data_IF_760947422935
#
_entry.id   IF_760947422935
#
_cell.length_a   1.000
_cell.length_b   1.000
_cell.length_c   1.000
_cell.angle_alpha   90.00
_cell.angle_beta   90.00
_cell.angle_gamma   90.00
#
_symmetry.space_group_name_H-M   'P 1'
#
loop_
_entity.id
_entity.type
_entity.pdbx_description
1 polymer ?
#
# COMPACT_ATOMS: atom_id res chain seq x y z
N UNK A 1 18.27 -5.06 -16.69
CA UNK A 1 17.04 -5.47 -16.29
C UNK A 1 16.74 -5.99 -14.91
N UNK A 2 16.39 -5.91 -14.39
CA UNK A 2 16.12 -6.25 -12.98
C UNK A 2 14.95 -6.22 -12.51
N UNK A 3 14.05 -7.36 -13.30
CA UNK A 3 12.85 -7.50 -13.04
C UNK A 3 12.62 -8.91 -11.73
N UNK A 4 13.00 -8.66 -10.52
CA UNK A 4 12.68 -9.10 -8.82
C UNK A 4 10.67 -8.51 -8.79
N UNK A 5 10.71 -9.73 -10.05
CA UNK A 5 8.99 -10.13 -9.32
C UNK A 5 8.89 -10.22 -8.16
N UNK A 6 8.37 -9.79 -7.55
CA UNK A 6 8.05 -10.43 -5.95
C UNK A 6 8.02 -12.06 -5.90
N UNK A 7 9.06 -12.81 -5.20
CA UNK A 7 9.17 -14.00 -4.89
C UNK A 7 7.76 -14.34 -4.30
N UNK A 8 7.43 -15.69 -4.63
CA UNK A 8 5.90 -16.45 -4.49
C UNK A 8 5.26 -16.19 -2.98
N UNK A 9 6.20 -15.45 -2.32
CA UNK A 9 5.42 -15.12 -1.18
C UNK A 9 5.01 -14.18 -0.60
N UNK A 10 3.52 -14.38 -0.42
CA UNK A 10 2.86 -13.37 -0.40
C UNK A 10 2.82 -12.36 1.10
N UNK A 11 3.26 -11.14 0.56
CA UNK A 11 3.53 -9.91 1.17
C UNK A 11 2.57 -9.25 1.92
N UNK A 12 2.74 -8.76 3.23
CA UNK A 12 1.62 -8.27 3.77
C UNK A 12 1.75 -6.46 4.47
N UNK A 13 0.67 -5.81 4.19
CA UNK A 13 1.23 -4.74 4.29
C UNK A 13 0.30 -3.91 5.41
N UNK A 14 0.56 -3.91 6.50
CA UNK A 14 0.22 -3.15 7.84
C UNK A 14 0.46 -1.88 8.32
N UNK A 15 -0.05 -1.41 9.62
CA UNK A 15 0.02 0.18 10.09
C UNK A 15 -0.65 0.67 9.82
N UNK A 16 -1.07 1.93 10.07
CA UNK A 16 -1.71 3.08 9.63
C UNK A 16 -1.63 4.45 8.83
N UNK A 17 -2.52 4.37 7.85
CA UNK A 17 -2.74 5.14 6.33
C UNK A 17 -3.45 5.79 6.64
N UNK A 18 -3.17 7.45 6.19
CA UNK A 18 -4.23 7.88 5.40
C UNK A 18 -4.45 8.48 4.39
N UNK A 19 -5.95 8.09 3.62
CA UNK A 19 -6.71 8.42 2.43
C UNK A 19 -6.05 9.69 2.23
N UNK A 20 -5.44 9.82 0.82
CA UNK A 20 -4.69 11.06 0.13
C UNK A 20 -6.02 11.29 -1.14
N UNK A 21 -6.44 10.63 -1.86
CA UNK A 21 -7.06 9.92 -2.50
C UNK A 21 -8.11 8.91 -2.89
N UNK A 22 -9.10 8.85 -3.30
CA UNK A 22 -10.00 7.36 -3.69
C UNK A 22 -10.58 7.62 -5.01
N UNK A 23 -10.64 6.69 -5.80
CA UNK A 23 -11.77 6.58 -6.98
C UNK A 23 -12.38 5.46 -7.28
N UNK A 24 -13.58 5.27 -7.39
CA UNK A 24 -13.84 4.01 -8.01
C UNK A 24 -13.53 2.80 -7.13
N UNK A 25 -12.83 2.32 -7.26
CA UNK A 25 -12.54 0.95 -6.53
C UNK A 25 -11.08 0.68 -5.78
N UNK A 26 -10.16 2.22 -6.11
CA UNK A 26 -9.03 2.38 -5.35
C UNK A 26 -9.02 3.28 -4.55
N UNK A 27 -7.99 3.33 -3.73
CA UNK A 27 -7.40 4.24 -2.75
C UNK A 27 -5.95 4.87 -2.42
N UNK A 28 -5.10 5.96 -2.77
CA UNK A 28 -4.17 6.22 -2.90
C UNK A 28 -4.26 6.56 -1.06
N UNK A 29 -3.08 5.53 -0.63
CA UNK A 29 -2.69 6.16 1.25
C UNK A 29 -1.65 6.59 0.57
N UNK A 30 -1.01 7.06 2.12
CA UNK A 30 0.25 7.41 2.66
C UNK A 30 0.69 6.70 4.28
N UNK A 31 1.62 6.62 4.55
CA UNK A 31 1.89 6.17 6.20
C UNK A 31 1.65 6.97 6.97
N UNK A 32 1.14 7.25 8.22
CA UNK A 32 1.10 8.02 9.43
C UNK A 32 1.78 7.88 10.37
N UNK A 33 2.66 6.36 10.04
CA UNK A 33 4.13 6.28 10.92
C UNK A 33 4.99 5.96 10.03
N UNK A 34 6.34 5.79 10.47
CA UNK A 34 7.03 5.63 10.26
C UNK A 34 7.01 4.17 9.45
N UNK A 35 7.59 3.69 8.56
CA UNK A 35 6.81 2.05 8.16
C UNK A 35 8.77 1.27 8.83
N UNK A 36 8.11 0.05 8.73
CA UNK A 36 9.39 -0.44 9.34
C UNK A 36 10.14 -1.33 8.70
N UNK A 37 11.77 -0.79 9.23
CA UNK A 37 12.83 -0.67 8.52
C UNK A 37 13.09 -1.19 7.12
N UNK A 38 12.88 -2.47 7.49
CA UNK A 38 13.03 -3.28 5.85
C UNK A 38 12.49 -2.62 4.75
N UNK A 39 11.23 -1.97 4.86
CA UNK A 39 10.57 -1.05 3.49
C UNK A 39 11.02 0.40 3.41
N UNK A 40 11.58 0.67 4.16
CA UNK A 40 12.34 2.43 4.46
C UNK A 40 14.04 1.79 4.13
N UNK A 41 14.41 1.24 4.08
CA UNK A 41 15.59 1.14 3.59
C UNK A 41 15.73 0.99 1.74
N UNK A 42 14.60 0.14 1.70
CA UNK A 42 14.44 0.62 0.00
C UNK A 42 13.53 1.58 -0.82
N UNK A 43 12.92 2.84 0.32
CA UNK A 43 12.46 4.26 0.14
C UNK A 43 13.27 5.01 0.31
N UNK A 44 14.62 4.89 0.85
CA UNK A 44 15.60 6.36 0.63
C UNK A 44 14.80 7.52 1.51
N UNK A 45 14.05 7.94 2.31
CA UNK A 45 13.47 9.00 2.52
C UNK A 45 12.96 9.36 1.40
N UNK A 46 11.94 8.71 0.40
CA UNK A 46 11.40 9.95 -0.56
C UNK A 46 9.94 9.16 -0.25
N UNK A 47 8.87 9.93 -0.73
CA UNK A 47 7.52 9.63 -0.13
C UNK A 47 6.91 8.38 -1.03
N UNK A 48 6.89 7.03 -0.09
CA UNK A 48 5.80 6.22 -0.19
C UNK A 48 4.43 6.71 -0.56
N UNK A 49 4.00 5.94 -1.62
CA UNK A 49 2.43 5.76 -2.14
C UNK A 49 2.19 5.10 -2.12
N UNK A 50 1.24 4.39 -1.47
CA UNK A 50 0.57 2.98 -1.73
C UNK A 50 -0.66 3.21 -2.12
N UNK A 51 -1.01 2.40 -3.01
CA UNK A 51 -2.20 2.53 -3.79
C UNK A 51 -3.16 1.22 -3.75
N UNK A 52 -4.24 0.99 -3.01
CA UNK A 52 -4.75 -0.18 -2.34
C UNK A 52 -6.06 -0.25 -4.03
N UNK A 53 -6.08 -1.67 -4.20
CA UNK A 53 -7.75 -2.00 -4.95
C UNK A 53 -7.94 -2.46 -3.93
N UNK A 54 -9.62 -2.58 -3.91
CA UNK A 54 -10.78 -2.68 -3.01
C UNK A 54 -11.63 -4.00 -4.04
N UNK A 55 -12.55 -4.95 -3.56
CA UNK A 55 -12.87 -6.07 -4.07
C UNK A 55 -14.57 -4.94 -4.48
N UNK A 56 -14.82 -5.80 -6.02
CA UNK A 56 -16.04 -4.97 -6.39
C UNK A 56 -17.39 -4.97 -5.70
N UNK A 57 -17.89 -4.25 -5.72
CA UNK A 57 -19.20 -3.62 -4.47
C UNK A 57 -18.25 -2.78 -3.10
N UNK A 58 -17.41 -2.83 -2.71
CA UNK A 58 -16.66 -1.96 -1.85
C UNK A 58 -16.78 -0.43 -2.06
N UNK A 59 -16.92 0.40 -1.19
CA UNK A 59 -16.95 2.07 -1.49
C UNK A 59 -15.03 2.13 -0.68
N UNK A 60 -14.15 2.46 -1.12
CA UNK A 60 -13.11 2.93 -0.94
C UNK A 60 -13.38 4.08 -0.40
N UNK A 61 -12.50 3.77 1.72
CA UNK A 61 -12.24 4.85 2.43
C UNK A 61 -12.12 6.13 1.88
N UNK A 62 -12.84 7.52 2.46
CA UNK A 62 -12.94 8.83 2.03
C UNK A 62 -11.52 9.55 2.41
N UNK A 63 -10.86 10.36 1.65
CA UNK A 63 -9.68 10.99 1.59
C UNK A 63 -10.20 11.56 3.04
N UNK A 64 -9.18 12.02 3.89
CA UNK A 64 -8.75 12.45 4.98
C UNK A 64 -9.06 11.39 5.78
N UNK A 65 -9.82 10.23 5.29
CA UNK A 65 -10.06 9.03 6.62
C UNK A 65 -8.51 7.93 6.81
N UNK A 66 -8.57 7.73 8.04
CA UNK A 66 -7.25 6.90 8.60
C UNK A 66 -7.72 5.40 8.60
N UNK A 67 -7.25 4.64 7.76
CA UNK A 67 -7.35 3.19 7.54
C UNK A 67 -6.66 2.61 8.18
N UNK A 68 -6.59 1.41 9.41
CA UNK A 68 -5.73 0.62 10.25
C UNK A 68 -5.63 -0.66 9.38
N UNK A 69 -4.60 -1.25 9.04
CA UNK A 69 -4.08 -2.51 8.96
C UNK A 69 -3.34 -2.96 10.06
N UNK A 70 -4.16 -4.53 10.35
CA UNK A 70 -3.41 -5.13 11.22
C UNK A 70 -3.32 -6.53 11.05
N UNK A 71 -2.71 -7.49 11.87
CA UNK A 71 -2.41 -9.21 11.44
C UNK A 71 -3.94 -9.98 11.14
N UNK A 72 -4.98 -8.96 11.64
CA UNK A 72 -5.75 -9.92 11.47
C UNK A 72 -6.24 -9.50 9.85
N UNK A 73 -6.18 -7.83 10.03
CA UNK A 73 -7.07 -7.54 8.20
C UNK A 73 -5.74 -6.51 7.56
N UNK A 74 -4.71 -7.04 7.14
CA UNK A 74 -3.57 -6.89 6.47
C UNK A 74 -4.18 -6.34 4.57
N UNK A 75 -2.99 -5.53 4.46
CA UNK A 75 -3.71 -5.70 2.74
C UNK A 75 -2.76 -7.01 2.25
N UNK A 76 -2.85 -6.94 0.67
CA UNK A 76 -1.87 -8.12 0.69
C UNK A 76 -1.01 -7.17 -0.27
N UNK A 77 0.23 -6.89 -0.44
CA UNK A 77 0.79 -6.55 -1.55
C UNK A 77 1.48 -7.54 -3.40
N UNK A 78 0.79 -6.62 -3.37
CA UNK A 78 1.07 -7.66 -5.51
C UNK A 78 1.84 -6.82 -6.23
N UNK A 79 2.89 -5.78 -5.86
CA UNK A 79 3.92 -5.05 -6.67
C UNK A 79 4.37 -3.88 -5.86
N UNK A 80 5.83 -3.87 -5.69
CA UNK A 80 6.35 -2.47 -5.74
C UNK A 80 7.32 -1.99 -6.88
N UNK A 81 7.43 -1.15 -6.88
CA UNK A 81 8.04 -0.30 -8.16
C UNK A 81 8.89 0.95 -7.56
N UNK A 82 10.12 1.19 -7.90
CA UNK A 82 10.88 2.51 -7.72
C UNK A 82 10.21 3.20 -8.69
N UNK A 83 10.22 4.57 -8.81
CA UNK A 83 10.54 5.26 -9.69
C UNK A 83 11.41 5.71 -10.09
N UNK A 84 12.03 6.20 -11.45
CA UNK A 84 13.28 7.48 -11.73
C UNK A 84 13.75 8.27 -10.37
N UNK A 85 12.42 9.14 -10.26
CA UNK A 85 12.20 10.45 -9.00
C UNK A 85 12.16 9.80 -7.79
N UNK A 86 12.80 8.39 -7.87
CA UNK A 86 12.88 8.21 -6.09
C UNK A 86 11.45 7.88 -5.47
N UNK A 87 10.57 7.98 -6.37
CA UNK A 87 9.28 7.66 -5.89
C UNK A 87 9.36 6.19 -5.57
N UNK A 88 8.72 5.45 -4.07
CA UNK A 88 8.42 4.28 -3.84
C UNK A 88 6.73 3.78 -4.13
N UNK A 89 6.19 3.86 -5.21
CA UNK A 89 5.00 3.34 -5.41
C UNK A 89 4.66 1.34 -4.56
N UNK A 90 3.65 1.40 -3.75
CA UNK A 90 3.75 0.43 -3.25
C UNK A 90 2.05 -0.36 -3.11
N UNK A 91 1.75 -1.40 -4.66
CA UNK A 91 0.29 -1.68 -5.09
C UNK A 91 0.08 -2.67 -3.91
N UNK A 92 -1.20 -2.92 -3.74
CA UNK A 92 -1.99 -3.71 -2.66
C UNK A 92 -3.44 -3.92 -2.99
N UNK A 93 -4.19 -5.14 -2.16
CA UNK A 93 -5.27 -4.86 -2.79
C UNK A 93 -5.55 -5.39 -1.18
N UNK A 94 -7.00 -4.51 -0.93
CA UNK A 94 -7.84 -5.34 0.13
C UNK A 94 -8.32 -7.04 -0.25
N UNK A 95 -7.94 -8.19 0.72
CA UNK A 95 -8.30 -9.64 0.55
C UNK A 95 -9.40 -9.61 1.33
N UNK A 96 -9.94 -9.19 2.91
CA UNK A 96 -10.96 -9.58 3.29
C UNK A 96 -12.25 -8.89 2.90
N UNK A 97 -12.86 -9.90 2.29
CA UNK A 97 -14.20 -9.51 2.19
C UNK A 97 -15.14 -9.27 3.43
N UNK A 98 -16.09 -7.76 3.66
CA UNK A 98 -16.67 -7.87 4.52
C UNK A 98 -17.59 -9.11 5.25
#
# INVERSE_FOLDING_TARGET
MADRGLSAERTYLKGQFVVNFADANKAVLRPRSRMPDSVMLLAGGNSTRIIVEYPAGYVPPKPGSIVSRDEVRPFEITEVRKQEDGQLNVFAREIMQP
#
